data_IF_560828394339
#
_entry.id   IF_560828394339
#
_cell.length_a   1.000
_cell.length_b   1.000
_cell.length_c   1.000
_cell.angle_alpha   90.00
_cell.angle_beta   90.00
_cell.angle_gamma   90.00
#
_symmetry.space_group_name_H-M   'P 1'
#
loop_
_entity.id
_entity.type
_entity.pdbx_description
1 polymer ?
#
# COMPACT_ATOMS: atom_id res chain seq x y z
N UNK A 1 1.80 -10.86 -14.93
CA UNK A 1 0.66 -10.60 -13.64
C UNK A 1 2.14 -9.36 -13.04
N UNK A 2 1.55 -8.19 -12.75
CA UNK A 2 1.76 -6.75 -12.24
C UNK A 2 1.52 -6.91 -10.55
N UNK A 3 2.63 -6.67 -9.84
CA UNK A 3 2.59 -6.23 -8.58
C UNK A 3 1.09 -5.95 -7.90
N UNK A 4 0.46 -4.88 -8.83
CA UNK A 4 -0.83 -4.53 -8.46
C UNK A 4 -1.91 -5.46 -8.63
N UNK A 5 -1.87 -6.19 -9.41
CA UNK A 5 -3.03 -7.23 -10.10
C UNK A 5 -2.54 -8.17 -9.19
N UNK A 6 -1.65 -8.51 -8.21
CA UNK A 6 -1.65 -9.49 -7.33
C UNK A 6 -2.48 -8.80 -6.43
N UNK A 7 -1.84 -7.60 -5.75
CA UNK A 7 -2.62 -7.13 -4.21
C UNK A 7 -4.02 -7.02 -4.95
N UNK A 8 -4.45 -6.22 -6.00
CA UNK A 8 -5.85 -6.28 -6.02
C UNK A 8 -6.45 -7.68 -5.81
N UNK A 9 -6.31 -8.56 -6.51
CA UNK A 9 -6.63 -10.11 -6.11
C UNK A 9 -6.92 -10.43 -4.81
N UNK A 10 -5.32 -10.58 -4.33
CA UNK A 10 -5.95 -10.69 -3.00
C UNK A 10 -6.61 -9.81 -1.78
N UNK A 11 -7.05 -8.67 -2.21
CA UNK A 11 -7.21 -7.54 -0.91
C UNK A 11 -8.52 -6.86 -1.65
N UNK A 12 -8.99 -6.83 -2.94
CA UNK A 12 -9.67 -6.22 -3.54
C UNK A 12 -10.90 -5.12 -2.65
N UNK A 13 -11.25 -6.09 -1.41
CA UNK A 13 -11.95 -5.67 -0.47
C UNK A 13 -11.69 -4.42 0.44
N UNK A 14 -10.46 -5.03 0.71
CA UNK A 14 -9.72 -3.72 1.63
C UNK A 14 -9.52 -2.40 1.30
N UNK A 15 -9.15 -2.10 -0.11
CA UNK A 15 -8.38 -1.31 -1.29
C UNK A 15 -9.43 -0.57 -1.30
N UNK A 16 -9.77 0.97 -0.97
CA UNK A 16 -10.69 1.89 -1.13
C UNK A 16 -10.00 2.55 -2.71
N UNK A 17 -9.15 3.09 -2.87
CA UNK A 17 -8.37 3.57 -4.12
C UNK A 17 -7.33 3.11 -4.03
N UNK A 18 -7.07 3.09 -5.82
CA UNK A 18 -5.46 2.60 -6.56
C UNK A 18 -5.25 4.16 -7.42
N UNK A 19 -3.80 4.53 -7.29
CA UNK A 19 -3.60 5.85 -8.23
C UNK A 19 -2.40 5.24 -8.19
N UNK A 20 -1.80 4.93 -9.79
CA UNK A 20 -0.96 4.62 -10.85
C UNK A 20 -0.53 6.25 -11.16
N UNK A 21 0.63 6.40 -10.70
CA UNK A 21 1.78 7.81 -10.73
C UNK A 21 1.99 7.67 -11.68
N UNK A 22 2.79 6.50 -11.94
CA UNK A 22 4.02 5.73 -13.42
C UNK A 22 4.12 4.47 -13.13
N UNK A 23 4.81 4.00 -14.04
CA UNK A 23 4.94 2.04 -13.87
C UNK A 23 6.08 2.06 -12.66
N UNK A 24 6.29 2.60 -11.88
CA UNK A 24 7.29 2.20 -10.98
C UNK A 24 6.94 2.87 -9.70
N UNK A 25 5.69 3.62 -9.73
CA UNK A 25 4.84 4.59 -8.26
C UNK A 25 3.89 4.30 -8.59
N UNK A 26 3.21 3.42 -7.51
CA UNK A 26 1.89 3.11 -7.46
C UNK A 26 1.33 3.36 -6.08
N UNK A 27 0.06 3.62 -5.70
CA UNK A 27 -0.42 3.99 -4.59
C UNK A 27 -1.54 3.45 -4.49
N UNK A 28 -2.07 2.69 -2.90
CA UNK A 28 -3.00 2.38 -3.15
C UNK A 28 -3.26 2.83 -1.33
N UNK A 29 -4.78 2.72 -1.69
CA UNK A 29 -5.02 3.67 -0.36
C UNK A 29 -5.71 2.41 0.70
N UNK A 30 -5.94 1.92 1.75
CA UNK A 30 -5.83 0.70 2.57
C UNK A 30 -6.81 1.70 4.24
N UNK A 31 -7.88 0.68 4.27
CA UNK A 31 -8.33 0.42 5.88
C UNK A 31 -7.49 0.60 6.76
N UNK A 32 -7.12 1.79 7.69
CA UNK A 32 -6.21 1.25 8.95
C UNK A 32 -6.47 -0.07 9.51
N UNK A 33 -8.02 -0.59 9.50
CA UNK A 33 -7.82 -1.83 10.56
C UNK A 33 -6.64 -3.09 9.37
N UNK A 34 -6.28 -3.03 8.30
CA UNK A 34 -6.03 -3.66 6.98
C UNK A 34 -4.81 -3.83 7.15
N UNK A 35 -4.10 -2.33 7.65
CA UNK A 35 -2.63 -2.05 6.91
C UNK A 35 -1.92 -3.43 7.12
N UNK A 36 -1.42 -3.89 8.56
CA UNK A 36 -0.33 -4.58 8.72
C UNK A 36 -0.66 -6.24 8.35
N UNK A 37 -1.55 -6.43 7.70
CA UNK A 37 -2.13 -7.86 7.04
C UNK A 37 -1.75 -7.42 5.43
N UNK A 38 -2.10 -6.34 5.01
CA UNK A 38 -1.55 -5.53 3.97
C UNK A 38 0.43 -5.49 3.56
N UNK A 39 0.20 -5.08 4.57
CA UNK A 39 2.28 -4.59 4.23
C UNK A 39 2.67 -5.92 4.81
N UNK A 40 2.33 -6.70 5.56
CA UNK A 40 2.70 -8.34 5.66
C UNK A 40 3.15 -8.90 4.15
N UNK A 41 2.01 -9.19 3.41
CA UNK A 41 1.41 -9.23 2.40
C UNK A 41 2.70 -9.01 1.21
N UNK A 42 2.82 -7.58 1.58
CA UNK A 42 3.75 -6.89 0.55
C UNK A 42 5.20 -7.30 0.73
N UNK A 43 5.84 -7.41 2.21
CA UNK A 43 7.15 -7.81 2.79
C UNK A 43 7.07 -8.96 2.18
N UNK A 44 6.45 -10.23 2.77
CA UNK A 44 6.80 -11.32 3.09
C UNK A 44 6.32 -12.24 1.45
N UNK A 45 5.48 -12.34 0.99
CA UNK A 45 4.90 -12.90 -0.06
C UNK A 45 5.29 -11.66 -1.38
N UNK A 46 5.32 -10.34 -1.84
CA UNK A 46 5.81 -10.09 -3.13
C UNK A 46 7.74 -9.70 -2.75
N UNK A 47 8.04 -9.56 -1.74
CA UNK A 47 9.67 -9.63 -1.66
C UNK A 47 9.64 -7.89 -1.36
N UNK A 48 9.07 -6.91 -1.52
CA UNK A 48 9.11 -5.41 -1.75
C UNK A 48 9.75 -5.55 0.25
N UNK A 49 10.89 -4.34 -0.16
CA UNK A 49 11.19 -4.09 1.44
C UNK A 49 10.23 -2.76 2.05
N UNK A 50 10.25 -2.66 3.13
CA UNK A 50 9.65 -1.14 3.77
C UNK A 50 11.08 -0.40 3.58
N UNK A 51 11.04 0.76 3.24
CA UNK A 51 11.82 2.19 3.11
C UNK A 51 11.36 3.03 3.58
N UNK A 52 10.32 3.67 4.45
CA UNK A 52 10.01 4.53 5.14
C UNK A 52 8.47 4.63 5.58
N UNK A 53 8.28 5.59 6.70
CA UNK A 53 6.48 5.56 7.03
C UNK A 53 6.66 7.15 6.93
N UNK A 54 6.00 8.29 5.65
CA UNK A 54 5.67 9.41 5.69
C UNK A 54 4.03 9.68 6.66
N UNK A 55 4.52 10.37 8.05
CA UNK A 55 3.16 10.89 8.15
C UNK A 55 3.06 12.74 7.78
N UNK A 56 1.72 12.34 7.47
CA UNK A 56 1.04 13.93 7.33
C UNK A 56 0.19 14.43 8.06
N UNK A 57 0.57 15.58 8.85
CA UNK A 57 -0.50 16.24 9.56
C UNK A 57 -2.00 16.69 8.95
N UNK A 58 -3.11 16.48 8.65
CA UNK A 58 -4.43 16.65 7.97
C UNK A 58 -5.12 17.25 8.81
N UNK A 59 -5.91 18.30 8.34
CA UNK A 59 -7.27 18.54 9.29
C UNK A 59 -8.18 17.56 9.60
N UNK A 60 -8.29 16.17 8.68
CA UNK A 60 -8.93 15.33 9.31
C UNK A 60 -8.80 14.27 9.38
N UNK A 61 -7.17 14.20 10.59
CA UNK A 61 -6.32 13.43 10.87
C UNK A 61 -4.76 13.42 10.39
N UNK A 62 -4.19 12.27 10.95
CA UNK A 62 -2.84 12.22 10.81
C UNK A 62 -2.92 10.97 9.43
N UNK A 63 -2.49 11.07 8.26
CA UNK A 63 -2.50 10.04 7.08
C UNK A 63 -1.05 9.87 7.29
N UNK A 64 -0.78 8.62 6.84
CA UNK A 64 0.74 7.54 7.32
C UNK A 64 0.90 7.06 5.65
N UNK A 65 1.61 7.38 4.86
CA UNK A 65 1.95 6.67 3.50
C UNK A 65 3.20 5.47 4.32
N UNK A 66 2.78 4.36 3.91
CA UNK A 66 4.16 3.71 3.87
C UNK A 66 4.83 3.26 2.57
N UNK A 67 6.27 3.11 2.41
CA UNK A 67 6.77 3.27 1.69
C UNK A 67 7.56 1.40 1.11
N UNK A 68 7.21 1.07 0.30
CA UNK A 68 8.12 -0.25 -0.47
C UNK A 68 8.44 0.28 -1.72
N UNK A 69 9.55 -0.67 -1.61
CA UNK A 69 10.17 -1.10 -2.58
C UNK A 69 10.74 -2.49 -2.73
N UNK A 70 10.66 -2.99 -4.31
CA UNK A 70 11.56 -4.35 -4.26
C UNK A 70 12.70 -4.01 -4.71
#
# INVERSE_FOLDING_TARGET
>A
MSILDTIKNQFSKNISDVKEHSKRRIYITIEPRDIIKVADFVFKNLGCRFATASGIDTPNGIEILYHFSL
#
